data_IF_341844331595
#
_entry.id   IF_341844331595
#
_cell.length_a   1.000
_cell.length_b   1.000
_cell.length_c   1.000
_cell.angle_alpha   90.00
_cell.angle_beta   90.00
_cell.angle_gamma   90.00
#
_symmetry.space_group_name_H-M   'P 1'
#
loop_
_entity.id
_entity.type
_entity.pdbx_description
1 polymer ?
#
# COMPACT_ATOMS: atom_id res chain seq x y z
N UNK A 1 25.10 -55.20 19.62
CA UNK A 1 23.62 -54.93 20.31
C UNK A 1 23.56 -53.74 21.02
N UNK A 2 23.42 -53.63 21.91
CA UNK A 2 22.93 -52.28 22.93
C UNK A 2 23.37 -51.07 22.06
N UNK A 3 24.54 -51.36 22.42
CA UNK A 3 25.36 -49.38 21.95
C UNK A 3 24.81 -49.52 20.39
N UNK A 4 24.24 -49.84 19.67
CA UNK A 4 23.86 -49.57 18.43
C UNK A 4 22.47 -49.20 18.53
N UNK A 5 21.33 -49.84 19.28
CA UNK A 5 20.15 -49.57 19.79
C UNK A 5 20.03 -48.04 20.37
N UNK A 6 20.92 -47.60 21.02
CA UNK A 6 21.56 -46.27 21.72
C UNK A 6 21.32 -45.20 20.44
N UNK A 7 22.68 -45.74 19.53
CA UNK A 7 22.68 -44.21 18.94
C UNK A 7 21.68 -44.30 17.71
N UNK A 8 21.03 -45.17 17.53
CA UNK A 8 19.39 -44.98 16.64
C UNK A 8 18.70 -44.41 17.20
N UNK A 9 18.31 -44.58 18.69
CA UNK A 9 17.21 -43.74 19.49
C UNK A 9 18.02 -42.22 19.47
N UNK A 10 19.61 -41.97 19.76
CA UNK A 10 19.76 -40.21 19.93
C UNK A 10 19.72 -39.90 18.22
N UNK A 11 19.69 -40.59 17.11
CA UNK A 11 19.79 -40.07 15.75
C UNK A 11 17.99 -39.78 15.33
N UNK A 12 17.45 -40.51 16.10
CA UNK A 12 15.74 -40.49 16.09
C UNK A 12 15.51 -39.08 16.98
N UNK A 13 15.82 -38.99 18.06
CA UNK A 13 16.15 -37.78 18.81
C UNK A 13 16.33 -36.60 18.50
N UNK A 14 17.62 -36.85 18.12
CA UNK A 14 18.03 -35.33 17.55
C UNK A 14 17.03 -35.08 15.81
N UNK A 15 16.81 -35.86 14.97
CA UNK A 15 15.46 -35.52 14.14
C UNK A 15 14.33 -34.87 14.92
N UNK A 16 13.68 -35.49 15.88
CA UNK A 16 12.53 -34.90 16.09
C UNK A 16 12.67 -33.80 16.51
N UNK A 17 14.20 -33.09 16.91
CA UNK A 17 14.36 -31.90 17.66
C UNK A 17 14.34 -30.64 16.58
N UNK A 18 15.52 -31.25 15.45
CA UNK A 18 15.07 -30.30 13.91
C UNK A 18 13.81 -30.55 13.58
N UNK A 19 13.33 -31.39 13.45
CA UNK A 19 11.43 -31.76 12.54
C UNK A 19 10.59 -30.09 13.15
N UNK A 20 11.11 -30.34 15.12
CA UNK A 20 10.15 -29.15 15.48
C UNK A 20 10.40 -27.98 15.43
N UNK A 21 11.64 -27.44 15.26
CA UNK A 21 12.27 -26.47 15.17
C UNK A 21 12.36 -25.98 13.98
N UNK A 22 12.16 -26.80 12.67
CA UNK A 22 11.83 -26.18 11.38
C UNK A 22 10.11 -25.99 11.53
N UNK A 23 9.36 -26.50 12.05
CA UNK A 23 7.99 -26.40 12.08
C UNK A 23 7.47 -25.29 12.48
N UNK A 24 8.29 -24.86 13.92
CA UNK A 24 8.22 -24.06 14.99
C UNK A 24 8.50 -22.92 14.28
N UNK A 25 10.12 -22.46 13.90
CA UNK A 25 10.17 -21.21 12.67
C UNK A 25 9.49 -21.08 11.60
N UNK A 26 8.78 -22.08 11.21
CA UNK A 26 7.69 -22.02 10.20
C UNK A 26 7.06 -21.06 10.21
N UNK A 27 5.88 -21.61 11.83
CA UNK A 27 4.88 -20.92 12.21
C UNK A 27 5.07 -19.73 12.58
N UNK A 28 6.26 -19.03 13.42
CA UNK A 28 6.41 -18.06 13.73
C UNK A 28 7.03 -16.67 12.49
N UNK A 29 7.08 -17.45 11.12
CA UNK A 29 7.69 -16.93 10.11
C UNK A 29 5.76 -16.09 9.38
N UNK A 30 5.61 -17.46 9.62
CA UNK A 30 4.28 -17.38 8.74
C UNK A 30 3.55 -15.99 9.66
N UNK A 31 3.08 -16.14 11.08
CA UNK A 31 2.60 -15.41 11.97
C UNK A 31 3.27 -13.74 11.89
N UNK A 32 4.35 -13.60 12.00
CA UNK A 32 5.34 -12.37 11.62
C UNK A 32 4.62 -11.30 10.10
N UNK A 33 4.45 -12.71 9.24
CA UNK A 33 3.95 -12.24 8.08
C UNK A 33 2.80 -11.66 7.79
N UNK A 34 1.51 -12.21 8.66
CA UNK A 34 0.10 -12.20 8.33
C UNK A 34 0.90 -10.53 9.05
N UNK A 35 1.04 -10.53 10.15
CA UNK A 35 1.12 -9.12 11.33
C UNK A 35 1.97 -7.76 10.33
N UNK A 36 2.82 -8.36 9.57
CA UNK A 36 3.08 -7.02 8.33
C UNK A 36 2.48 -6.55 7.46
N UNK A 37 2.09 -8.00 7.08
CA UNK A 37 0.48 -7.55 5.79
C UNK A 37 -0.70 -6.79 6.73
N UNK A 38 -0.86 -7.17 7.55
CA UNK A 38 -2.37 -5.84 8.36
C UNK A 38 -1.34 -4.74 8.98
N UNK A 39 -0.23 -4.43 9.19
CA UNK A 39 0.02 -3.67 9.60
C UNK A 39 0.17 -2.69 8.43
N UNK A 40 0.79 -3.06 6.97
CA UNK A 40 0.88 -2.39 6.11
C UNK A 40 -0.83 -1.95 5.23
N UNK A 41 -1.76 -3.02 5.42
CA UNK A 41 -2.95 -2.29 4.91
C UNK A 41 -3.69 -1.37 5.59
N UNK A 42 -3.26 -1.37 6.59
CA UNK A 42 -3.49 -0.23 7.69
C UNK A 42 -2.98 1.12 7.82
N UNK A 43 -1.48 1.04 7.39
CA UNK A 43 -0.86 1.88 6.99
C UNK A 43 -1.37 2.59 5.52
N UNK A 44 -1.66 1.79 4.52
CA UNK A 44 -2.13 2.48 3.26
C UNK A 44 -3.43 2.56 3.46
N UNK A 45 -4.36 2.32 4.11
CA UNK A 45 -5.62 2.62 4.51
C UNK A 45 -5.49 4.31 4.88
N UNK A 46 -4.67 4.98 5.97
CA UNK A 46 -4.17 5.91 6.46
C UNK A 46 -3.64 6.77 5.33
N UNK A 47 -3.03 6.58 4.23
CA UNK A 47 -2.58 6.95 3.10
C UNK A 47 -3.67 7.51 2.34
N UNK A 48 -4.24 6.62 2.23
CA UNK A 48 -5.31 6.73 0.85
C UNK A 48 -6.08 7.76 1.77
N UNK A 49 -6.75 7.63 2.77
CA UNK A 49 -7.29 8.90 3.96
C UNK A 49 -6.81 10.25 3.41
N UNK A 50 -5.36 10.10 3.85
CA UNK A 50 -4.63 11.40 3.94
C UNK A 50 -4.55 12.24 2.17
N UNK A 51 -4.61 10.76 1.18
CA UNK A 51 -4.58 11.43 -0.03
C UNK A 51 -6.07 12.40 -0.06
N UNK A 52 -7.12 11.61 0.36
CA UNK A 52 -8.74 12.29 0.18
C UNK A 52 -8.59 13.81 0.94
N UNK A 53 -8.19 13.90 2.72
CA UNK A 53 -8.06 15.19 2.81
C UNK A 53 -6.94 15.90 2.23
N UNK A 54 -5.80 15.27 1.67
CA UNK A 54 -4.94 16.73 1.29
C UNK A 54 -5.43 17.01 -0.18
N UNK A 55 -6.39 16.21 -1.23
CA UNK A 55 -6.76 17.10 -2.26
C UNK A 55 -8.12 17.97 -1.63
N UNK A 56 -8.74 17.55 -0.62
CA UNK A 56 -9.76 19.04 0.18
C UNK A 56 -9.22 20.03 0.30
N UNK A 57 -8.31 19.80 1.11
CA UNK A 57 -7.21 20.75 1.62
C UNK A 57 -6.60 22.49 0.63
N UNK A 58 -5.89 21.10 -0.24
CA UNK A 58 -5.53 22.09 -1.56
C UNK A 58 -6.94 22.78 -2.53
N UNK A 59 -7.77 22.13 -2.48
CA UNK A 59 -9.34 22.49 -3.38
C UNK A 59 -9.85 23.57 -2.46
N UNK A 60 -9.76 23.41 -0.63
CA UNK A 60 -10.70 24.30 -0.42
C UNK A 60 -10.70 26.00 -0.14
N UNK A 61 -9.39 26.58 -1.00
CA UNK A 61 -9.37 28.21 -0.86
C UNK A 61 -9.21 29.08 0.44
N UNK A 62 -9.51 27.92 1.54
CA UNK A 62 -9.67 28.71 2.75
C UNK A 62 -8.31 28.55 3.89
N UNK A 63 -7.48 27.78 3.09
CA UNK A 63 -6.31 27.45 3.61
C UNK A 63 -5.07 27.92 2.83
N UNK A 64 -3.85 28.62 2.87
CA UNK A 64 -2.96 28.79 2.17
C UNK A 64 -1.99 27.39 1.50
N UNK A 65 -1.91 27.29 0.18
CA UNK A 65 -1.94 26.17 -0.61
C UNK A 65 -0.84 25.46 0.07
N UNK A 66 0.26 26.54 0.27
CA UNK A 66 1.72 26.47 0.19
C UNK A 66 2.34 24.81 1.17
N UNK A 67 1.35 24.80 2.41
CA UNK A 67 1.13 23.32 3.60
C UNK A 67 0.64 22.46 2.71
N UNK A 68 -0.65 22.52 1.84
CA UNK A 68 -1.34 21.40 1.62
C UNK A 68 -0.68 20.73 0.38
N UNK A 69 -0.33 21.10 -0.37
CA UNK A 69 0.52 20.23 -1.46
C UNK A 69 2.09 19.28 -1.01
N UNK A 70 2.47 20.03 -0.62
CA UNK A 70 3.44 19.27 0.35
C UNK A 70 3.20 17.96 1.15
N UNK A 71 1.91 18.07 2.03
CA UNK A 71 1.22 17.20 2.77
C UNK A 71 0.38 15.96 1.58
N UNK A 72 -0.16 16.86 0.55
CA UNK A 72 -0.53 15.55 -0.73
C UNK A 72 0.32 14.70 -1.21
N UNK A 73 1.37 15.49 -1.43
CA UNK A 73 2.44 14.61 -2.18
C UNK A 73 3.34 14.03 -1.10
N UNK A 74 3.27 13.60 0.01
CA UNK A 74 3.68 12.85 1.06
C UNK A 74 2.58 12.02 1.39
N UNK A 75 1.54 11.97 1.04
CA UNK A 75 0.42 10.72 1.22
C UNK A 75 0.91 9.80 0.28
N UNK A 76 0.78 10.65 -1.10
CA UNK A 76 0.21 9.88 -2.13
C UNK A 76 1.93 9.34 -2.21
N UNK A 77 3.14 9.46 -1.92
CA UNK A 77 4.23 9.21 -1.90
C UNK A 77 3.83 7.70 -0.83
N UNK A 78 3.18 7.80 0.43
CA UNK A 78 3.57 7.05 1.41
C UNK A 78 2.02 5.82 0.29
N UNK A 79 1.04 5.83 0.12
CA UNK A 79 0.53 4.98 -0.38
C UNK A 79 1.15 4.44 -1.27
N UNK A 80 2.36 4.36 -2.57
CA UNK A 80 2.57 3.97 -3.71
C UNK A 80 3.98 3.00 -2.64
N UNK A 81 4.39 3.59 -1.60
CA UNK A 81 5.39 3.07 -0.63
C UNK A 81 5.37 1.97 -0.03
N UNK A 82 4.20 1.79 0.21
CA UNK A 82 3.64 0.62 1.39
C UNK A 82 2.78 -0.23 0.62
N UNK A 83 2.31 -0.19 -0.46
CA UNK A 83 1.12 -0.86 -1.46
C UNK A 83 1.82 -2.08 -1.70
N UNK A 84 3.15 -2.21 -2.49
CA UNK A 84 3.60 -3.48 -2.36
C UNK A 84 3.45 -4.78 -1.10
N UNK A 85 3.76 -4.26 0.06
CA UNK A 85 3.45 -5.08 1.05
C UNK A 85 2.09 -4.81 2.01
N UNK A 86 1.05 -4.93 0.78
CA UNK A 86 -0.20 -4.52 1.51
C UNK A 86 -0.80 -6.38 1.06
N UNK A 87 -1.97 -7.11 1.94
CA UNK A 87 -2.75 -8.14 1.75
C UNK A 87 -3.06 -8.19 0.20
N UNK A 88 -3.35 -6.83 -0.39
CA UNK A 88 -4.35 -6.48 -1.50
C UNK A 88 -3.08 -7.33 -2.61
N UNK A 89 -1.95 -6.46 -2.52
CA UNK A 89 -1.13 -6.18 -3.56
C UNK A 89 -1.18 -7.80 -4.40
N UNK A 90 -1.17 -8.91 -4.38
CA UNK A 90 -1.47 -10.41 -4.56
C UNK A 90 -2.44 -10.30 -5.44
N UNK A 91 -3.40 -10.14 -5.20
CA UNK A 91 -4.86 -9.71 -6.23
C UNK A 91 -5.16 -8.75 -7.19
N UNK A 92 -4.52 -7.75 -6.82
CA UNK A 92 -4.34 -6.16 -7.59
C UNK A 92 -2.74 -5.42 -7.66
N UNK A 93 -2.00 -5.79 -8.22
CA UNK A 93 -0.61 -5.40 -7.94
C UNK A 93 -0.52 -4.32 -8.91
N UNK A 94 -1.25 -3.67 -10.13
CA UNK A 94 -1.33 -2.85 -11.01
C UNK A 94 -1.61 -1.77 -10.05
N UNK A 95 -2.50 -1.43 -9.32
CA UNK A 95 -2.82 -0.67 -8.09
C UNK A 95 -1.67 0.11 -7.84
N UNK A 96 -0.34 -0.39 -7.61
CA UNK A 96 0.88 0.31 -7.22
C UNK A 96 1.45 1.22 -7.99
N UNK A 97 0.97 0.72 -9.87
CA UNK A 97 1.76 1.90 -11.13
C UNK A 97 0.94 2.80 -11.03
N UNK A 98 -0.28 2.73 -10.94
CA UNK A 98 -1.73 3.25 -10.81
C UNK A 98 -1.17 5.04 -9.88
N UNK A 99 -1.15 4.32 -8.57
CA UNK A 99 -0.70 5.09 -7.45
C UNK A 99 0.42 6.00 -7.93
N UNK A 100 1.45 5.35 -8.40
CA UNK A 100 2.99 5.97 -8.75
C UNK A 100 2.49 7.26 -9.82
N UNK A 101 2.20 7.20 -10.89
CA UNK A 101 1.20 7.88 -11.74
C UNK A 101 0.79 9.12 -11.09
N UNK A 102 -0.19 8.51 -10.24
CA UNK A 102 -0.36 9.92 -9.59
C UNK A 102 0.48 10.74 -8.77
N UNK A 103 1.27 10.07 -7.74
CA UNK A 103 2.23 10.15 -7.15
C UNK A 103 3.20 11.23 -8.28
N UNK A 104 3.52 10.89 -9.36
CA UNK A 104 4.35 11.69 -10.24
C UNK A 104 3.61 13.10 -10.57
N UNK A 105 2.21 12.88 -11.04
CA UNK A 105 1.92 14.15 -11.36
C UNK A 105 1.53 15.14 -9.97
N UNK A 106 1.03 14.60 -8.93
CA UNK A 106 1.12 15.88 -8.02
C UNK A 106 2.26 15.99 -7.62
N UNK A 107 3.48 15.58 -7.61
CA UNK A 107 4.78 15.75 -7.15
C UNK A 107 5.94 16.56 -8.08
N UNK A 108 5.42 16.71 -9.79
CA UNK A 108 5.48 17.76 -10.81
C UNK A 108 4.95 18.96 -10.28
N UNK A 109 5.33 20.29 -9.55
CA UNK A 109 5.15 21.46 -9.49
C UNK A 109 4.45 22.19 -10.80
N UNK A 110 4.95 21.84 -11.87
CA UNK A 110 4.71 22.68 -13.16
C UNK A 110 3.00 22.46 -13.51
N UNK A 111 3.30 21.17 -13.10
CA UNK A 111 1.75 20.53 -13.57
C UNK A 111 0.93 20.84 -12.55
N UNK A 112 1.14 20.52 -11.48
CA UNK A 112 0.28 20.23 -10.49
C UNK A 112 -0.79 22.04 -9.67
N UNK A 113 -0.22 22.97 -10.17
CA UNK A 113 -0.01 24.24 -10.00
C UNK A 113 -1.49 24.63 -10.81
N UNK A 114 -1.19 24.63 -12.05
CA UNK A 114 -2.56 24.45 -13.12
C UNK A 114 -3.77 23.37 -12.71
N UNK A 115 -3.61 22.31 -12.28
CA UNK A 115 -4.37 21.48 -12.00
C UNK A 115 -4.75 21.87 -10.73
N UNK A 116 -4.79 22.66 -9.61
CA UNK A 116 -5.31 22.98 -8.82
C UNK A 116 -5.93 24.31 -8.93
N UNK A 117 -5.67 25.09 -10.16
CA UNK A 117 -5.89 26.29 -10.19
C UNK A 117 -7.39 26.00 -11.03
N UNK A 118 -7.57 25.11 -11.49
CA UNK A 118 -8.83 24.70 -12.33
C UNK A 118 -9.91 23.64 -11.59
N UNK A 119 -9.70 23.16 -9.97
CA UNK A 119 -10.20 22.28 -9.13
C UNK A 119 -10.59 20.88 -9.64
N UNK A 120 -9.73 20.27 -10.64
CA UNK A 120 -9.94 19.24 -11.38
C UNK A 120 -9.90 17.78 -10.68
N UNK A 121 -8.66 18.25 -9.18
CA UNK A 121 -8.68 17.19 -8.50
C UNK A 121 -9.39 16.47 -7.79
N UNK A 122 -10.46 17.37 -7.30
CA UNK A 122 -11.70 16.99 -6.35
C UNK A 122 -12.44 15.82 -7.23
N UNK A 123 -12.64 15.98 -8.37
CA UNK A 123 -13.15 14.60 -9.24
C UNK A 123 -13.31 13.11 -9.07
N UNK A 124 -11.53 13.20 -8.66
CA UNK A 124 -10.97 12.08 -8.13
C UNK A 124 -11.32 11.23 -6.65
N UNK A 125 -12.14 12.25 -6.30
CA UNK A 125 -12.14 11.86 -4.09
C UNK A 125 -13.61 10.67 -4.49
N UNK A 126 -14.46 10.76 -5.45
CA UNK A 126 -15.47 9.15 -5.20
C UNK A 126 -14.66 7.99 -5.78
N UNK A 127 -13.94 7.95 -6.59
CA UNK A 127 -12.88 6.30 -7.07
C UNK A 127 -11.93 6.46 -5.77
N UNK A 128 -11.20 7.09 -5.58
CA UNK A 128 -10.23 7.43 -4.10
C UNK A 128 -10.92 6.73 -3.15
N UNK A 129 -11.99 6.96 -2.70
CA UNK A 129 -12.82 6.46 -1.60
C UNK A 129 -13.10 5.08 -1.84
N UNK A 130 -13.66 4.75 -3.26
CA UNK A 130 -13.76 3.41 -3.49
C UNK A 130 -12.66 2.42 -3.62
N UNK A 131 -11.78 3.09 -3.77
CA UNK A 131 -10.86 2.43 -3.89
C UNK A 131 -9.75 1.79 -2.67
N UNK A 132 -10.22 3.09 -1.66
CA UNK A 132 -9.92 3.00 0.11
C UNK A 132 -10.40 1.75 0.50
N UNK A 133 -11.66 1.47 -0.16
CA UNK A 133 -12.60 0.95 0.52
C UNK A 133 -12.87 -0.78 0.11
N UNK A 134 -12.39 -0.45 -1.03
CA UNK A 134 -12.43 -1.92 -1.45
C UNK A 134 -10.61 -1.93 -2.70
N UNK A 135 -9.59 -2.27 -1.70
CA UNK A 135 -8.34 -2.11 -2.86
C UNK A 135 -8.26 -3.21 -3.13
N UNK A 136 -8.98 -4.37 -3.51
CA UNK A 136 -8.45 -5.95 -4.20
C UNK A 136 -9.28 -5.71 -5.53
N UNK A 137 -9.89 -4.35 -5.70
CA UNK A 137 -11.28 -4.62 -7.05
C UNK A 137 -10.45 -3.80 -7.89
N UNK A 138 -9.92 -4.81 -8.82
CA UNK A 138 -9.35 -4.35 -10.49
C UNK A 138 -10.35 -3.28 -11.27
N UNK A 139 -11.72 -3.63 -10.87
CA UNK A 139 -12.72 -2.82 -11.99
C UNK A 139 -12.00 -1.22 -11.64
N UNK A 140 -12.23 -1.03 -10.59
CA UNK A 140 -11.81 0.50 -10.20
C UNK A 140 -10.80 1.08 -10.50
N UNK A 141 -9.63 0.01 -11.03
CA UNK A 141 -8.33 1.11 -11.60
C UNK A 141 -8.08 1.47 -12.78
N UNK A 142 -9.00 0.93 -13.81
CA UNK A 142 -9.30 1.21 -15.13
C UNK A 142 -10.02 3.05 -15.13
N UNK A 143 -11.06 3.36 -14.20
CA UNK A 143 -12.05 4.43 -13.62
C UNK A 143 -10.67 5.37 -13.17
N UNK A 144 -9.75 4.86 -12.14
CA UNK A 144 -9.11 5.25 -11.26
C UNK A 144 -7.86 6.13 -12.24
N UNK A 145 -7.57 4.87 -13.17
CA UNK A 145 -6.52 5.29 -14.01
C UNK A 145 -6.42 6.60 -14.99
N UNK A 146 -7.94 6.53 -15.65
CA UNK A 146 -8.81 7.24 -16.74
C UNK A 146 -8.55 8.70 -15.85
N UNK A 147 -9.16 9.13 -15.15
CA UNK A 147 -9.43 10.15 -14.55
C UNK A 147 -8.05 10.37 -13.67
N UNK A 148 -7.27 9.89 -13.19
CA UNK A 148 -5.75 10.60 -13.45
C UNK A 148 -5.25 11.19 -14.17
N UNK A 149 -5.20 10.51 -15.37
CA UNK A 149 -4.62 11.23 -16.69
C UNK A 149 -5.59 12.34 -17.39
N UNK A 150 -6.48 12.27 -17.06
CA UNK A 150 -7.19 13.31 -17.54
C UNK A 150 -7.55 14.62 -16.75
N UNK A 151 -7.12 14.38 -15.45
CA UNK A 151 -7.33 15.70 -14.39
C UNK A 151 -6.39 15.77 -13.90
N UNK A 152 -5.01 15.46 -14.06
CA UNK A 152 -3.97 15.20 -13.32
C UNK A 152 -2.45 15.83 -14.52
N UNK A 153 -3.08 15.68 -15.50
CA UNK A 153 -2.09 15.82 -16.75
C UNK A 153 -2.91 17.79 -17.55
N UNK A 154 -1.14 18.05 -17.81
CA UNK A 154 -1.41 19.37 -18.54
C UNK A 154 -0.69 19.20 -19.78
#
# INVERSE_FOLDING_TARGET
MKKEYVKVYVTIGIIGILSFLNIFQYTQNHYNEIHRKEKADSNFNLAMQSICLGIKEVESNERDIIPSLPFLSSATSKAVSVYGYTSYYEKNSSLEGILWVLNNNITNRSNIEEVVAKKDLTLLLPILEKVKNNPSDETLNEELYNLIQENTTV
#
